data_IF_440652792199
#
_entry.id   IF_440652792199
#
_cell.length_a   1.000
_cell.length_b   1.000
_cell.length_c   1.000
_cell.angle_alpha   90.00
_cell.angle_beta   90.00
_cell.angle_gamma   90.00
#
_symmetry.space_group_name_H-M   'P 1'
#
loop_
_entity.id
_entity.type
_entity.pdbx_description
1 polymer ?
#
# COMPACT_ATOMS: atom_id res chain seq x y z
N UNK A 1 7.58 24.07 -2.03
CA UNK A 1 9.14 24.32 -1.78
C UNK A 1 10.08 24.06 -0.80
N UNK A 2 9.49 25.03 0.67
CA UNK A 2 10.31 24.79 1.75
C UNK A 2 9.74 23.65 2.80
N UNK A 3 8.61 22.92 2.68
CA UNK A 3 7.91 22.25 3.89
C UNK A 3 8.33 21.55 3.70
N UNK A 4 8.79 20.41 2.63
CA UNK A 4 9.14 19.28 2.36
C UNK A 4 10.21 18.83 3.19
N UNK A 5 11.49 20.10 3.47
CA UNK A 5 12.66 19.70 4.47
C UNK A 5 12.52 19.54 6.17
N UNK A 6 11.44 19.55 6.31
CA UNK A 6 10.82 19.69 8.27
C UNK A 6 10.17 18.69 8.15
N UNK A 7 9.39 17.45 6.94
CA UNK A 7 8.16 16.80 7.37
C UNK A 7 9.47 15.38 7.75
N UNK A 8 8.77 15.01 9.29
CA UNK A 8 9.75 13.78 10.04
C UNK A 8 8.59 12.36 9.29
N UNK A 9 8.95 11.27 8.55
CA UNK A 9 8.27 10.51 8.38
C UNK A 9 8.05 9.37 9.49
N UNK A 10 6.93 9.50 9.36
CA UNK A 10 6.10 8.62 10.87
C UNK A 10 6.31 7.26 10.95
N UNK A 11 7.35 6.42 9.72
CA UNK A 11 7.27 5.36 9.69
C UNK A 11 9.07 5.42 10.15
N UNK A 12 9.98 5.77 10.01
CA UNK A 12 11.30 6.16 10.22
C UNK A 12 11.63 6.92 11.15
N UNK A 13 11.03 8.22 11.51
CA UNK A 13 11.27 9.03 12.27
C UNK A 13 12.13 10.17 11.58
N UNK A 14 13.14 9.60 10.53
CA UNK A 14 13.87 10.91 9.67
C UNK A 14 13.16 12.18 9.05
N UNK A 15 13.98 13.50 9.13
CA UNK A 15 12.99 14.56 8.18
C UNK A 15 13.28 14.14 6.50
N UNK A 16 12.63 14.78 6.07
CA UNK A 16 12.55 14.47 4.29
C UNK A 16 11.79 14.09 3.96
N UNK A 17 10.67 13.58 4.16
CA UNK A 17 9.76 12.89 3.97
C UNK A 17 8.73 14.08 2.95
N UNK A 18 8.40 13.41 1.96
CA UNK A 18 7.85 14.11 1.00
C UNK A 18 6.50 14.13 0.43
N UNK A 19 5.94 12.44 0.98
CA UNK A 19 4.81 12.28 0.44
C UNK A 19 3.80 12.33 1.85
N UNK A 20 2.83 13.22 1.73
CA UNK A 20 1.46 13.22 3.08
C UNK A 20 0.43 12.61 2.53
N UNK A 21 -0.48 12.24 3.42
CA UNK A 21 -1.49 11.59 3.27
C UNK A 21 -2.91 12.52 2.87
N UNK A 22 -3.51 11.76 1.80
CA UNK A 22 -4.48 12.66 1.46
C UNK A 22 -5.63 12.97 2.07
N UNK A 23 -5.92 12.09 3.03
CA UNK A 23 -7.13 12.43 3.61
C UNK A 23 -6.62 13.83 4.83
N UNK A 24 -8.25 14.25 4.84
CA UNK A 24 -8.61 15.65 5.72
C UNK A 24 -8.17 15.59 6.71
N UNK A 25 -7.54 16.66 7.37
CA UNK A 25 -7.04 16.67 8.97
C UNK A 25 -6.06 15.65 8.97
N UNK A 26 -5.17 14.22 8.04
CA UNK A 26 -4.17 13.56 8.46
C UNK A 26 -3.26 14.28 8.11
N UNK A 27 -2.05 14.74 9.50
CA UNK A 27 -0.83 15.66 9.09
C UNK A 27 0.45 14.44 8.76
N UNK A 28 0.11 13.01 8.57
CA UNK A 28 0.92 11.58 8.68
C UNK A 28 1.79 12.35 7.56
N UNK A 29 2.74 12.29 7.55
CA UNK A 29 4.21 12.15 6.00
C UNK A 29 4.82 10.75 6.59
N UNK A 30 5.35 10.71 5.30
CA UNK A 30 6.60 9.22 4.83
C UNK A 30 7.42 9.51 3.90
N UNK A 31 8.42 9.26 3.69
CA UNK A 31 8.97 8.53 2.61
C UNK A 31 8.59 7.78 1.42
N UNK A 32 9.11 8.07 0.27
CA UNK A 32 8.40 6.83 -0.45
C UNK A 32 9.24 5.48 -0.27
N UNK A 33 10.35 5.42 0.15
CA UNK A 33 11.12 3.86 0.51
C UNK A 33 10.92 3.17 1.52
N UNK A 34 9.75 4.10 2.70
CA UNK A 34 9.16 3.80 3.80
C UNK A 34 7.93 3.39 3.34
N UNK A 35 6.88 3.56 2.73
CA UNK A 35 5.78 3.25 2.28
C UNK A 35 5.64 1.88 2.14
N UNK A 36 6.27 0.94 1.69
CA UNK A 36 6.03 -0.65 2.33
C UNK A 36 6.10 -0.76 3.44
N UNK A 37 6.80 0.02 4.44
CA UNK A 37 7.20 -0.95 5.65
C UNK A 37 6.04 -0.23 6.29
N UNK A 38 5.41 1.31 6.09
CA UNK A 38 4.65 1.66 6.41
C UNK A 38 3.11 1.42 6.90
N UNK A 39 3.04 0.04 5.74
CA UNK A 39 1.84 -0.36 4.95
C UNK A 39 0.81 1.16 4.29
N UNK A 40 2.07 2.19 3.76
CA UNK A 40 0.87 3.06 3.17
C UNK A 40 0.50 2.57 1.53
N UNK A 41 -0.29 3.61 1.22
CA UNK A 41 -0.42 3.36 -0.26
C UNK A 41 -0.37 4.34 -1.14
N UNK A 42 0.64 4.15 -2.18
CA UNK A 42 0.66 5.42 -3.42
C UNK A 42 0.21 5.16 -4.34
N UNK A 43 -1.18 5.91 -4.96
CA UNK A 43 -1.70 5.17 -6.11
C UNK A 43 -0.78 6.67 -7.25
N UNK A 44 -0.54 5.65 -7.90
CA UNK A 44 0.02 5.56 -9.50
C UNK A 44 -0.61 6.25 -10.12
N UNK A 45 -2.28 6.93 -10.24
CA UNK A 45 -3.35 7.05 -11.27
C UNK A 45 -4.05 7.70 -10.61
N UNK A 46 -4.90 8.50 -11.67
CA UNK A 46 -5.91 9.93 -11.10
C UNK A 46 -4.85 10.48 -10.62
N UNK A 47 -5.75 11.22 -9.12
CA UNK A 47 -5.07 12.21 -8.46
C UNK A 47 -3.23 12.17 -8.17
N UNK A 48 -2.84 11.17 -8.24
CA UNK A 48 -2.18 10.68 -7.55
C UNK A 48 -1.21 10.85 -5.96
N UNK A 49 -2.92 10.21 -5.65
CA UNK A 49 -3.26 10.42 -4.22
C UNK A 49 -2.37 9.31 -3.43
N UNK A 50 -1.90 9.48 -1.96
CA UNK A 50 -0.79 8.57 -1.18
C UNK A 50 -1.60 8.75 0.53
N UNK A 51 -1.78 7.55 0.61
CA UNK A 51 -2.62 7.40 2.19
C UNK A 51 -1.87 6.39 3.12
N UNK A 52 -1.98 6.83 4.48
CA UNK A 52 -1.20 6.04 5.25
C UNK A 52 -1.53 5.10 5.85
N UNK A 53 -1.15 4.16 6.27
CA UNK A 53 -2.00 2.87 6.87
C UNK A 53 -3.19 2.91 7.32
N UNK A 54 -3.68 4.14 8.36
CA UNK A 54 -4.78 4.37 8.41
C UNK A 54 -6.21 4.44 7.84
N UNK A 55 -5.47 5.53 6.55
CA UNK A 55 -6.91 5.74 5.96
C UNK A 55 -6.64 5.19 4.33
N UNK A 56 -5.75 4.13 4.25
CA UNK A 56 -5.37 3.55 3.15
C UNK A 56 -6.65 2.87 2.82
N UNK A 57 -6.69 3.03 1.64
CA UNK A 57 -7.73 2.11 0.85
C UNK A 57 -7.82 0.99 0.73
N UNK A 58 -9.18 0.24 1.44
CA UNK A 58 -9.08 -1.61 1.20
C UNK A 58 -10.42 -1.78 0.50
N UNK A 59 -9.89 -2.82 -0.32
CA UNK A 59 -10.22 -3.38 -1.41
C UNK A 59 -11.96 -3.72 -0.97
N UNK A 60 -12.81 -3.85 -2.15
CA UNK A 60 -14.53 -3.90 -0.94
C UNK A 60 -14.84 -5.26 -1.28
N UNK A 61 -14.09 -6.14 -2.29
CA UNK A 61 -14.06 -7.37 -2.72
C UNK A 61 -14.39 -8.68 -1.24
N UNK A 62 -15.49 -9.30 -0.58
CA UNK A 62 -15.50 -9.91 0.33
C UNK A 62 -15.19 -11.67 -0.25
N UNK A 63 -14.29 -11.81 -0.99
CA UNK A 63 -13.30 -12.77 -1.37
C UNK A 63 -12.53 -13.05 -0.45
N UNK A 64 -12.30 -14.42 -0.01
CA UNK A 64 -10.99 -15.00 0.79
C UNK A 64 -10.32 -15.96 0.35
N UNK A 65 -8.99 -16.16 0.12
CA UNK A 65 -8.08 -16.78 -0.16
C UNK A 65 -8.17 -18.48 0.60
N UNK A 66 -8.23 -19.37 -0.22
CA UNK A 66 -8.17 -20.79 0.06
C UNK A 66 -6.92 -20.67 1.04
N UNK A 67 -7.37 -22.33 1.98
CA UNK A 67 -5.96 -22.68 2.54
C UNK A 67 -4.16 -22.78 1.77
N UNK A 68 -4.80 -23.01 0.26
CA UNK A 68 -3.58 -23.43 -0.60
C UNK A 68 -3.61 -22.12 -1.67
N UNK A 69 -4.04 -21.15 -1.47
CA UNK A 69 -3.98 -19.96 -2.32
C UNK A 69 -2.49 -19.17 -2.22
N UNK A 70 -2.24 -19.16 -3.23
CA UNK A 70 -0.53 -19.14 -4.03
C UNK A 70 -1.08 -17.30 -4.91
N UNK A 71 0.58 -16.83 -4.44
CA UNK A 71 0.62 -15.54 -5.49
C UNK A 71 0.67 -16.19 -6.60
N UNK A 72 0.02 -15.64 -7.71
CA UNK A 72 0.02 -15.86 -9.09
C UNK A 72 1.08 -15.25 -10.02
N UNK A 73 1.85 -14.37 -9.43
CA UNK A 73 3.25 -13.75 -9.97
C UNK A 73 4.60 -14.57 -9.41
N UNK A 74 4.73 -15.06 -8.25
CA UNK A 74 5.50 -15.64 -7.93
C UNK A 74 5.59 -17.13 -7.05
N UNK A 75 4.10 -17.39 -7.34
CA UNK A 75 3.75 -18.81 -7.06
C UNK A 75 4.08 -19.37 -5.52
N UNK A 76 4.10 -18.73 -4.49
CA UNK A 76 4.47 -18.58 -3.11
C UNK A 76 3.24 -18.32 -2.44
N UNK A 77 3.22 -18.71 -1.14
CA UNK A 77 1.88 -18.79 -0.66
C UNK A 77 1.25 -17.52 0.05
N UNK A 78 0.22 -16.97 -0.27
CA UNK A 78 -0.35 -16.01 0.25
C UNK A 78 -0.53 -15.87 1.26
N UNK A 79 -0.75 -14.86 2.24
CA UNK A 79 -1.27 -14.89 4.01
C UNK A 79 -2.98 -14.97 3.72
N UNK A 80 -3.47 -15.63 4.86
CA UNK A 80 -4.71 -16.90 5.22
C UNK A 80 -6.08 -15.67 4.95
N UNK A 81 -5.76 -14.29 5.11
CA UNK A 81 -6.49 -13.18 4.86
C UNK A 81 -6.23 -11.92 4.38
N UNK A 82 -7.20 -11.53 3.65
CA UNK A 82 -6.98 -10.03 2.57
C UNK A 82 -6.70 -9.19 3.28
N UNK A 83 -5.01 -8.50 2.99
CA UNK A 83 -5.06 -7.39 4.10
C UNK A 83 -4.35 -6.72 3.36
N UNK A 84 -3.32 -5.31 3.41
CA UNK A 84 -2.34 -4.75 3.32
C UNK A 84 -1.12 -5.72 2.01
N UNK A 85 -0.43 -6.46 2.91
CA UNK A 85 0.22 -7.81 1.88
C UNK A 85 -0.71 -8.96 1.01
N UNK A 86 -2.18 -8.86 1.34
CA UNK A 86 -2.85 -10.52 0.22
C UNK A 86 -3.81 -9.45 -0.49
N UNK A 87 -3.78 -9.37 -1.77
CA UNK A 87 -4.89 -8.81 -2.12
C UNK A 87 -5.47 -9.85 -3.60
N UNK A 88 -6.79 -9.19 -3.98
CA UNK A 88 -7.56 -10.36 -4.74
C UNK A 88 -7.55 -9.32 -5.78
N UNK A 89 -8.08 -9.93 -7.37
CA UNK A 89 -8.07 -9.87 -8.37
C UNK A 89 -9.42 -9.05 -8.31
N UNK A 90 -10.14 -7.87 -8.32
CA UNK A 90 -11.34 -7.39 -8.34
C UNK A 90 -12.37 -7.39 -9.64
N UNK A 91 -12.05 -8.26 -10.27
CA UNK A 91 -12.73 -8.54 -11.47
C UNK A 91 -13.11 -9.88 -11.29
N UNK A 92 -12.35 -11.24 -11.51
CA UNK A 92 -12.15 -12.28 -11.05
C UNK A 92 -12.47 -12.81 -9.81
N UNK A 93 -11.92 -12.61 -8.73
CA UNK A 93 -12.32 -12.65 -7.39
C UNK A 93 -11.83 -14.06 -6.98
N UNK A 94 -10.62 -14.85 -7.87
CA UNK A 94 -10.09 -15.92 -7.45
C UNK A 94 -8.59 -16.04 -7.45
N UNK A 95 -8.07 -14.81 -8.64
CA UNK A 95 -6.30 -14.38 -8.23
C UNK A 95 -5.74 -13.67 -7.22
N UNK A 96 -5.25 -14.20 -6.66
CA UNK A 96 -4.60 -13.83 -5.19
C UNK A 96 -2.93 -13.22 -5.72
N UNK A 97 -2.35 -12.42 -5.35
CA UNK A 97 -1.48 -11.65 -5.02
C UNK A 97 -1.02 -10.97 -4.10
N UNK A 98 0.36 -11.29 -3.22
CA UNK A 98 1.70 -10.42 -2.84
C UNK A 98 1.53 -8.83 -3.70
N UNK A 99 0.90 -8.19 -2.44
CA UNK A 99 0.91 -6.46 -2.85
C UNK A 99 1.87 -5.93 -3.46
N UNK A 100 3.10 -6.70 -2.82
CA UNK A 100 4.97 -6.40 -3.57
C UNK A 100 5.10 -6.83 -4.96
N UNK A 101 4.44 -8.09 -5.16
CA UNK A 101 4.46 -8.55 -6.49
C UNK A 101 3.97 -8.08 -7.76
N UNK A 102 3.14 -6.93 -7.22
CA UNK A 102 2.14 -6.07 -7.92
C UNK A 102 2.55 -5.20 -8.40
N UNK A 103 3.00 -4.59 -7.74
CA UNK A 103 3.87 -3.25 -6.94
C UNK A 103 5.16 -3.14 -8.03
N UNK A 104 5.80 -4.35 -8.51
CA UNK A 104 7.05 -4.33 -9.36
C UNK A 104 6.96 -4.50 -10.17
N UNK A 105 6.58 -3.38 -10.91
CA UNK A 105 6.01 -2.77 -12.17
C UNK A 105 5.90 -1.26 -12.25
N UNK A 106 5.34 -0.75 -11.13
CA UNK A 106 5.10 0.73 -11.60
C UNK A 106 6.55 1.46 -11.41
N UNK A 107 7.70 1.14 -12.11
CA UNK A 107 9.06 1.95 -12.59
C UNK A 107 8.71 2.74 -13.61
#
# INVERSE_FOLDING_TARGET
GLLCSFQHCFVCGNVGATITCAESGCHRSFHLPCASEGECVTQYFGQFRSFCWEHRPQQAVEAAPTQDSTCIVCMEPVGDSRSYSTMVCPACQHAWFHRACIQVGAL
#
